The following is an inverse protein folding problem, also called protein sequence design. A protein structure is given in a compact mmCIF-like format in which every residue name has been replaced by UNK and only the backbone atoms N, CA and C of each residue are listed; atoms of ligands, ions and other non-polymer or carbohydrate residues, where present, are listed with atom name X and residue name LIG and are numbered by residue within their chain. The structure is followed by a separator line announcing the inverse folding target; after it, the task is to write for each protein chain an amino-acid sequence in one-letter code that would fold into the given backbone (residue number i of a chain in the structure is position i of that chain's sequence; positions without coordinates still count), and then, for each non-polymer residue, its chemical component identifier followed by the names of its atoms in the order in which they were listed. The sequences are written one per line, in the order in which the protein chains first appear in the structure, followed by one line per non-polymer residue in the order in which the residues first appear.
data_IF_872170677961
#
_entry.id   IF_872170677961
#
_cell.length_a   1.000
_cell.length_b   1.000
_cell.length_c   1.000
_cell.angle_alpha   90.00
_cell.angle_beta   90.00
_cell.angle_gamma   90.00
#
_symmetry.space_group_name_H-M   'P 1'
#
loop_
_entity.id
_entity.type
_entity.pdbx_description
1 polymer ?
#
# COMPACT_ATOMS: atom_id res chain seq x y z
N UNK A 1 2.14 10.58 12.99
CA UNK A 1 2.27 12.09 13.65
C UNK A 1 1.23 12.60 12.68
N UNK A 2 0.67 13.70 13.33
CA UNK A 2 -0.68 14.51 12.83
C UNK A 2 -0.41 14.31 11.30
N UNK A 3 0.50 15.01 10.87
CA UNK A 3 0.51 15.19 9.32
C UNK A 3 0.29 14.27 8.52
N UNK A 4 0.63 13.13 8.96
CA UNK A 4 0.22 11.57 8.07
C UNK A 4 -1.13 11.49 8.09
N UNK A 5 -1.53 11.52 9.04
CA UNK A 5 -3.19 10.95 9.70
C UNK A 5 -4.34 10.93 8.25
N UNK A 6 -4.09 11.87 7.45
CA UNK A 6 -4.50 12.29 5.89
C UNK A 6 -4.56 10.99 5.31
N UNK A 7 -3.08 11.28 4.95
CA UNK A 7 -2.76 10.00 3.91
C UNK A 7 -3.11 8.30 4.43
N UNK A 8 -3.00 8.47 5.33
CA UNK A 8 -3.78 6.97 5.99
C UNK A 8 -5.03 6.73 6.06
N UNK A 9 -6.05 7.90 6.08
CA UNK A 9 -7.04 7.79 6.73
C UNK A 9 -7.39 8.12 4.85
N UNK A 10 -7.09 8.19 4.06
CA UNK A 10 -6.87 8.27 2.91
C UNK A 10 -6.80 6.82 2.23
N UNK A 11 -5.66 6.30 1.80
CA UNK A 11 -5.42 4.75 1.66
C UNK A 11 -6.42 3.90 2.44
N UNK A 12 -6.39 3.80 3.67
CA UNK A 12 -7.82 2.94 4.47
C UNK A 12 -8.71 2.80 3.39
N UNK A 13 -9.60 4.23 3.24
CA UNK A 13 -10.91 4.47 2.99
C UNK A 13 -10.97 4.27 1.08
N UNK A 14 -9.82 4.51 0.54
CA UNK A 14 -9.89 3.62 -0.73
C UNK A 14 -10.53 2.67 -0.92
N UNK A 15 -9.89 1.59 -0.45
CA UNK A 15 -10.63 0.16 -0.83
C UNK A 15 -11.84 0.04 -0.56
N UNK A 16 -12.54 0.99 -0.12
CA UNK A 16 -14.11 0.86 -0.34
C UNK A 16 -15.10 1.07 -1.50
N UNK A 17 -14.07 1.44 -2.41
CA UNK A 17 -14.33 1.47 -4.17
C UNK A 17 -14.09 0.12 -4.44
N UNK A 18 -13.13 -0.81 -4.23
CA UNK A 18 -13.48 -1.97 -4.34
C UNK A 18 -14.31 -2.88 -3.45
N UNK A 19 -14.75 -2.56 -2.13
CA UNK A 19 -15.92 -3.22 -1.51
C UNK A 19 -17.23 -2.88 -2.30
N UNK A 20 -17.18 -1.50 -2.87
CA UNK A 20 -18.22 -0.95 -3.64
C UNK A 20 -18.81 -2.28 -4.85
N UNK A 21 -17.96 -2.87 -5.39
CA UNK A 21 -18.28 -3.66 -6.50
C UNK A 21 -18.25 -5.21 -5.95
N UNK A 22 -17.89 -5.26 -4.75
CA UNK A 22 -17.92 -6.56 -3.86
C UNK A 22 -19.62 -6.61 -3.51
N UNK A 23 -20.44 -5.47 -3.54
CA UNK A 23 -22.01 -5.47 -2.75
C UNK A 23 -21.82 -4.42 -1.94
N UNK A 24 -21.06 -4.29 -1.34
CA UNK A 24 -21.07 -3.61 0.07
C UNK A 24 -20.68 -1.99 0.09
N UNK A 25 -21.37 -1.55 0.97
CA UNK A 25 -21.46 -0.28 1.17
C UNK A 25 -20.90 -0.09 2.95
N UNK A 26 -19.91 0.98 2.70
CA UNK A 26 -19.20 1.44 3.65
C UNK A 26 -18.33 0.60 4.31
N UNK A 27 -17.87 -0.74 3.36
CA UNK A 27 -17.24 -1.66 4.25
C UNK A 27 -16.33 -1.12 4.73
N UNK A 28 -15.25 -0.89 4.53
CA UNK A 28 -14.40 0.00 5.28
C UNK A 28 -14.09 1.23 6.00
N UNK A 29 -13.98 1.30 7.70
CA UNK A 29 -13.94 2.36 8.50
C UNK A 29 -12.28 2.65 8.82
N UNK A 30 -11.78 3.50 9.11
CA UNK A 30 -10.90 4.18 9.87
C UNK A 30 -11.13 5.21 10.54
N UNK A 31 -10.76 5.09 12.39
CA UNK A 31 -11.36 6.46 13.15
C UNK A 31 -9.87 6.81 14.04
N UNK A 32 -9.53 8.23 14.42
CA UNK A 32 -8.68 8.09 14.89
C UNK A 32 -8.79 7.86 16.56
N UNK A 33 -7.87 7.03 16.87
CA UNK A 33 -7.75 6.52 18.18
C UNK A 33 -7.97 8.19 19.25
N UNK A 34 -9.12 8.14 20.12
CA UNK A 34 -9.03 9.36 20.83
C UNK A 34 -7.65 9.42 22.13
N UNK A 35 -7.40 10.39 22.42
CA UNK A 35 -6.63 10.92 23.37
C UNK A 35 -6.82 10.52 24.58
N UNK A 36 -7.80 9.78 25.09
CA UNK A 36 -8.59 9.61 26.42
C UNK A 36 -8.52 8.08 26.61
N UNK A 37 -9.08 7.39 25.05
CA UNK A 37 -9.26 6.14 24.72
C UNK A 37 -8.60 4.70 25.82
N UNK A 38 -9.29 3.73 26.36
CA UNK A 38 -9.11 3.42 27.92
C UNK A 38 -8.96 1.97 27.21
N UNK A 39 -8.31 1.63 25.98
CA UNK A 39 -7.88 0.76 25.16
C UNK A 39 -6.32 1.28 24.60
N UNK A 40 -5.43 0.11 24.19
CA UNK A 40 -4.14 0.06 23.62
C UNK A 40 -3.94 -0.25 22.42
N UNK A 41 -2.91 -0.02 21.75
CA UNK A 41 -2.65 -0.89 20.21
C UNK A 41 -2.34 -2.25 20.45
N UNK A 42 -2.46 -2.74 21.67
CA UNK A 42 -1.89 -3.92 22.01
C UNK A 42 -3.67 -4.98 22.30
N UNK A 43 -4.84 -4.41 22.55
CA UNK A 43 -6.03 -4.51 22.90
C UNK A 43 -6.40 -5.13 21.07
N UNK A 44 -6.50 -6.69 21.57
CA UNK A 44 -7.07 -7.63 20.30
C UNK A 44 -8.60 -7.34 19.85
N UNK A 45 -9.16 -6.53 20.91
CA UNK A 45 -10.61 -6.49 20.36
C UNK A 45 -10.48 -5.13 18.80
N UNK A 46 -9.44 -4.63 19.07
CA UNK A 46 -9.29 -3.16 17.83
C UNK A 46 -8.26 -3.75 16.90
N UNK A 47 -8.70 -3.40 15.84
CA UNK A 47 -8.07 -3.64 14.26
C UNK A 47 -7.28 -2.04 14.60
N UNK A 48 -6.22 -1.91 14.61
CA UNK A 48 -5.38 -0.54 14.37
C UNK A 48 -4.08 -0.34 13.16
N UNK A 49 -4.20 0.81 13.19
CA UNK A 49 -2.69 1.25 12.49
C UNK A 49 -1.48 2.00 13.68
N UNK A 50 -0.87 1.43 13.85
CA UNK A 50 0.16 2.47 14.45
C UNK A 50 1.52 2.75 13.59
N UNK A 51 1.84 3.98 14.38
CA UNK A 51 3.07 4.35 13.64
C UNK A 51 3.95 3.73 15.26
N UNK A 52 5.17 2.94 14.11
CA UNK A 52 6.31 2.88 15.46
C UNK A 52 7.88 3.44 15.15
N UNK A 53 8.65 3.33 16.23
CA UNK A 53 10.17 3.85 15.76
C UNK A 53 10.86 2.89 16.43
N UNK A 54 11.35 1.95 15.66
CA UNK A 54 12.24 0.80 16.13
C UNK A 54 14.00 1.42 16.33
N UNK A 55 14.32 0.88 17.31
CA UNK A 55 16.03 1.18 16.95
C UNK A 55 16.79 0.26 16.05
N UNK A 56 16.55 -0.66 15.95
CA UNK A 56 16.80 -1.18 14.47
C UNK A 56 15.62 -1.95 13.58
N UNK A 57 14.70 -1.17 13.15
CA UNK A 57 13.83 -1.58 12.37
C UNK A 57 14.38 -2.68 11.15
N UNK A 58 13.37 -3.46 11.49
CA UNK A 58 13.46 -4.92 10.10
C UNK A 58 12.80 -4.41 9.02
N UNK A 59 11.44 -3.38 8.87
CA UNK A 59 10.45 -3.39 7.93
C UNK A 59 10.61 -1.68 7.80
N UNK A 60 10.03 -1.47 6.52
CA UNK A 60 9.38 0.17 6.50
C UNK A 60 7.73 0.42 6.86
N UNK A 61 7.32 -1.31 6.55
CA UNK A 61 6.09 -0.69 6.98
C UNK A 61 5.53 -2.54 7.06
N UNK A 62 4.46 -3.14 7.96
CA UNK A 62 3.60 -4.52 8.15
C UNK A 62 2.55 -4.72 8.91
N UNK A 63 2.02 -5.84 8.33
CA UNK A 63 0.67 -5.48 8.16
C UNK A 63 0.16 -6.72 8.77
N UNK A 64 0.44 -7.61 9.71
CA UNK A 64 0.81 -8.94 10.25
C UNK A 64 -1.07 -8.70 10.34
N UNK A 65 -2.25 -9.84 10.23
CA UNK A 65 -3.02 -10.57 10.50
C UNK A 65 -2.96 -11.77 11.13
N UNK A 66 -4.01 -11.91 11.84
CA UNK A 66 -4.19 -13.54 12.08
C UNK A 66 -6.03 -13.60 11.84
N UNK A 67 -6.35 -14.83 11.22
CA UNK A 67 -6.89 -15.79 10.70
C UNK A 67 -8.01 -16.70 11.40
N UNK A 68 -8.88 -16.72 11.05
CA UNK A 68 -9.76 -18.27 11.62
C UNK A 68 -9.10 -19.54 10.73
N UNK A 69 -8.46 -20.26 10.69
CA UNK A 69 -8.03 -21.04 10.27
C UNK A 69 -9.34 -21.97 9.16
N UNK A 70 -10.39 -22.29 9.96
CA UNK A 70 -11.18 -22.80 9.40
C UNK A 70 -12.17 -22.01 8.57
N UNK A 71 -12.31 -20.84 8.99
CA UNK A 71 -13.20 -19.49 7.84
C UNK A 71 -12.78 -18.61 7.09
N UNK A 72 -11.26 -18.64 7.13
CA UNK A 72 -10.56 -17.40 6.75
C UNK A 72 -11.17 -16.22 6.90
N UNK A 73 -11.76 -16.09 8.11
CA UNK A 73 -12.20 -15.19 8.31
C UNK A 73 -11.18 -14.05 9.63
N UNK A 74 -10.46 -12.81 9.09
CA UNK A 74 -9.99 -11.82 9.71
C UNK A 74 -10.38 -11.76 11.15
N UNK A 75 -9.89 -12.17 11.92
CA UNK A 75 -9.89 -11.69 13.73
C UNK A 75 -9.27 -10.90 14.03
N UNK A 76 -8.51 -9.67 13.34
CA UNK A 76 -7.28 -8.98 13.90
C UNK A 76 -6.58 -8.52 13.25
N UNK A 77 -6.04 -7.39 12.52
CA UNK A 77 -5.28 -6.50 12.35
C UNK A 77 -4.61 -5.65 12.59
N UNK A 78 -3.07 -5.32 12.92
CA UNK A 78 -2.23 -4.99 13.22
C UNK A 78 -0.89 -3.84 12.58
N UNK A 79 -1.69 -3.22 11.42
CA UNK A 79 -0.63 -2.36 10.54
C UNK A 79 -0.09 -1.33 11.13
N UNK A 80 1.73 -1.84 10.98
CA UNK A 80 2.99 -0.77 11.65
C UNK A 80 3.26 -0.01 10.74
N UNK A 81 3.72 1.65 10.92
CA UNK A 81 4.70 1.99 10.28
C UNK A 81 5.65 2.80 10.60
N UNK A 82 6.51 2.34 10.29
CA UNK A 82 7.88 2.32 10.51
C UNK A 82 8.52 3.99 10.81
N UNK A 83 9.20 4.64 11.36
CA UNK A 83 9.35 6.36 11.16
C UNK A 83 10.65 6.11 10.35
N UNK A 84 11.06 4.73 10.28
CA UNK A 84 12.74 5.04 9.24
C UNK A 84 12.26 5.21 7.97
N UNK A 85 10.54 4.81 7.60
CA UNK A 85 10.73 5.57 5.89
C UNK A 85 10.47 6.41 5.93
N UNK A 86 11.07 7.69 6.84
CA UNK A 86 11.23 9.17 6.45
C UNK A 86 12.27 9.53 6.41
N UNK A 87 13.22 8.98 7.77
CA UNK A 87 13.99 10.21 8.56
C UNK A 87 15.31 9.16 7.83
N UNK A 88 15.59 8.38 6.69
CA UNK A 88 16.58 7.94 6.63
C UNK A 88 18.23 7.53 7.66
N UNK A 89 17.49 6.74 8.33
CA UNK A 89 18.74 6.09 9.04
C UNK A 89 19.67 5.68 8.89
N UNK A 90 20.52 6.08 8.38
CA UNK A 90 21.81 5.02 8.14
C UNK A 90 22.14 4.41 9.26
N UNK A 91 22.11 2.76 9.37
CA UNK A 91 22.29 1.98 10.40
C UNK A 91 23.92 1.99 9.95
N UNK A 92 24.36 3.06 11.40
CA UNK A 92 25.93 2.82 11.14
C UNK A 92 26.54 1.70 11.08
N UNK A 93 26.01 0.86 12.09
CA UNK A 93 26.19 -0.65 12.32
C UNK A 93 26.57 -1.14 10.97
N UNK A 94 26.04 -1.00 9.94
CA UNK A 94 26.08 -1.69 8.54
C UNK A 94 27.31 -0.58 7.53
N UNK A 95 27.67 0.53 8.10
CA UNK A 95 28.97 1.33 7.60
C UNK A 95 30.24 0.24 8.59
N UNK A 96 30.39 0.06 9.78
CA UNK A 96 31.13 -0.81 10.33
C UNK A 96 31.40 -1.99 9.32
N UNK A 97 30.36 -2.85 8.89
CA UNK A 97 30.13 -3.91 8.45
C UNK A 97 30.86 -4.30 7.32
N UNK A 98 31.14 -3.24 6.42
CA UNK A 98 31.85 -4.03 5.74
C UNK A 98 33.32 -4.33 5.60
N UNK A 99 33.93 -4.45 7.13
CA UNK A 99 35.25 -5.16 7.14
C UNK A 99 34.68 -6.59 7.77
N UNK A 100 33.89 -7.08 8.35
CA UNK A 100 33.10 -8.29 8.69
C UNK A 100 31.98 -9.04 8.27
N UNK A 101 32.69 -10.30 7.13
CA UNK A 101 31.61 -10.74 6.13
C UNK A 101 30.61 -11.69 6.84
N UNK A 102 30.69 -11.70 8.19
CA UNK A 102 29.91 -12.76 8.51
C UNK A 102 28.26 -12.84 9.31
N UNK A 103 27.77 -11.81 9.41
CA UNK A 103 26.46 -11.95 9.24
C UNK A 103 25.09 -12.28 7.75
N UNK A 104 25.94 -13.52 7.74
CA UNK A 104 24.22 -13.73 6.82
C UNK A 104 23.10 -13.21 7.32
N UNK A 105 22.47 -12.21 7.17
CA UNK A 105 21.59 -11.78 7.25
C UNK A 105 20.39 -12.35 6.77
N UNK A 106 20.45 -13.85 7.26
CA UNK A 106 18.65 -14.58 6.32
C UNK A 106 17.70 -13.52 6.57
N UNK A 107 17.18 -13.09 5.70
CA UNK A 107 15.84 -12.60 5.50
C UNK A 107 14.83 -13.97 5.39
N UNK A 108 14.06 -14.05 6.31
CA UNK A 108 12.92 -14.97 5.82
C UNK A 108 12.17 -13.90 4.69
N UNK A 109 12.50 -15.06 3.49
CA UNK A 109 11.73 -14.73 2.29
C UNK A 109 10.04 -14.54 2.27
N UNK A 110 9.57 -15.24 3.49
CA UNK A 110 7.95 -15.47 3.30
C UNK A 110 7.09 -14.66 4.16
N UNK A 111 7.66 -13.48 5.09
CA UNK A 111 7.28 -13.02 5.85
C UNK A 111 8.11 -11.30 5.61
N UNK A 112 8.80 -11.30 4.57
CA UNK A 112 9.68 -9.56 4.46
C UNK A 112 8.56 -9.06 3.47
N UNK A 113 7.87 -8.14 3.97
CA UNK A 113 7.74 -6.90 2.91
C UNK A 113 8.38 -6.18 2.96
N UNK A 114 8.97 -5.39 1.39
CA UNK A 114 10.09 -4.32 1.05
C UNK A 114 9.56 -3.63 0.54
N UNK A 115 8.03 -3.01 0.38
CA UNK A 115 7.40 -1.96 -0.38
C UNK A 115 7.99 -0.77 -0.07
N UNK A 116 8.39 -0.71 1.90
CA UNK A 116 8.52 0.80 1.88
C UNK A 116 9.62 1.04 1.83
N UNK A 117 10.57 -0.01 1.52
CA UNK A 117 12.64 0.15 1.69
C UNK A 117 11.96 1.56 0.09
N UNK A 118 11.70 0.40 -0.71
CA UNK A 118 11.30 0.47 -2.29
C UNK A 118 11.01 2.14 -2.67
N UNK A 119 9.47 2.23 -1.64
CA UNK A 119 8.78 3.68 -1.52
C UNK A 119 9.79 4.54 -1.30
N UNK A 120 10.44 4.38 0.43
CA UNK A 120 11.66 5.36 0.72
C UNK A 120 12.70 6.19 -0.68
N UNK A 121 13.07 4.94 -1.36
CA UNK A 121 14.40 4.59 -2.20
C UNK A 121 13.28 5.75 -3.75
N UNK A 122 12.40 5.39 -3.80
CA UNK A 122 11.86 6.24 -4.64
C UNK A 122 11.53 7.71 -4.58
N UNK A 123 11.15 8.04 -2.92
CA UNK A 123 10.62 9.05 -2.77
C UNK A 123 12.29 10.26 -2.70
N UNK A 124 13.29 9.24 -2.37
CA UNK A 124 14.62 10.34 -2.51
C UNK A 124 15.28 10.13 -3.93
N UNK A 125 14.93 9.44 -4.93
CA UNK A 125 15.11 9.63 -6.37
C UNK A 125 14.39 10.63 -6.65
N UNK A 126 12.93 10.56 -6.38
CA UNK A 126 12.19 11.66 -7.20
C UNK A 126 12.35 13.48 -6.87
N UNK A 127 12.81 13.19 -4.96
CA UNK A 127 13.20 14.48 -4.66
C UNK A 127 14.45 14.84 -5.26
N UNK A 128 15.51 14.32 -5.81
CA UNK A 128 16.72 14.52 -6.00
C UNK A 128 16.52 15.06 -7.47
N UNK A 129 15.96 13.78 -8.37
CA UNK A 129 15.44 14.44 -9.55
C UNK A 129 14.63 15.63 -9.78
N UNK A 130 13.76 15.44 -9.35
CA UNK A 130 13.03 17.07 -8.93
C UNK A 130 13.26 18.39 -8.75
N UNK A 131 14.18 17.95 -7.95
CA UNK A 131 14.88 19.46 -7.25
C UNK A 131 16.17 19.99 -8.38
N UNK A 132 16.40 18.99 -9.01
CA UNK A 132 17.56 18.95 -10.52
C UNK A 132 16.66 19.69 -11.13
N UNK A 133 15.64 20.02 -11.54
CA UNK A 133 14.75 20.44 -12.75
C UNK A 133 13.90 22.00 -11.64
N UNK A 134 14.29 23.03 -12.72
CA UNK A 134 13.48 24.45 -12.12
C UNK A 134 11.94 24.05 -11.87
N UNK A 135 11.27 24.60 -10.81
CA UNK A 135 10.00 24.29 -10.50
C UNK A 135 9.58 22.95 -9.46
N UNK A 136 10.33 22.03 -9.23
CA UNK A 136 9.62 21.58 -7.97
C UNK A 136 9.53 22.24 -6.59
N UNK A 137 8.19 22.67 -6.79
CA UNK A 137 7.70 23.52 -5.39
C UNK A 137 7.78 22.96 -4.09
N UNK A 138 7.53 23.46 -2.80
CA UNK A 138 7.15 23.00 -1.60
C UNK A 138 5.98 21.99 -1.46
N UNK A 139 4.77 22.09 -2.47
CA UNK A 139 3.61 21.77 -2.73
C UNK A 139 3.56 20.43 -3.32
N UNK A 140 4.41 19.83 -4.38
CA UNK A 140 5.29 18.84 -4.88
C UNK A 140 5.76 18.35 -4.37
N UNK A 141 6.89 18.51 -3.30
CA UNK A 141 7.66 17.77 -2.48
C UNK A 141 6.51 17.36 -1.72
N UNK A 142 5.40 17.77 -0.78
CA UNK A 142 4.63 17.52 0.09
C UNK A 142 3.63 16.29 -0.64
N UNK A 143 3.21 16.78 -1.97
CA UNK A 143 2.26 15.83 -2.56
C UNK A 143 3.25 14.70 -2.69
N UNK A 144 4.28 14.47 -3.25
CA UNK A 144 5.45 13.24 -3.03
C UNK A 144 5.48 12.67 -1.98
N UNK A 145 5.27 12.75 -0.72
CA UNK A 145 5.92 12.25 0.54
C UNK A 145 4.30 11.64 0.88
N UNK A 146 2.98 12.05 0.54
CA UNK A 146 1.80 12.65 0.70
C UNK A 146 1.11 10.84 0.27
N UNK A 147 1.26 10.84 -1.88
CA UNK A 147 0.77 10.08 -2.08
C UNK A 147 1.96 8.38 -1.51
N UNK A 148 2.70 8.84 -1.40
CA UNK A 148 3.77 7.50 -1.10
C UNK A 148 3.10 7.33 0.41
N UNK A 149 2.92 8.11 1.00
CA UNK A 149 2.17 7.64 2.21
C UNK A 149 0.76 6.64 1.88
N UNK A 150 -0.21 7.21 1.00
CA UNK A 150 -1.38 6.61 0.61
C UNK A 150 -1.10 5.40 -0.09
N UNK A 151 0.11 5.12 -0.84
CA UNK A 151 0.67 4.10 -1.53
C UNK A 151 1.18 2.68 -0.57
N UNK A 152 1.80 3.07 0.40
CA UNK A 152 2.59 1.89 1.52
C UNK A 152 0.87 1.77 2.57
N UNK A 153 0.19 2.81 2.37
CA UNK A 153 -1.41 2.60 3.63
C UNK A 153 -1.78 1.34 2.87
N UNK A 154 -2.51 1.69 1.18
CA UNK A 154 -2.62 0.69 0.48
C UNK A 154 -2.81 -0.68 0.14
N UNK A 155 -1.05 -0.84 0.09
CA UNK A 155 -0.29 -2.03 0.00
C UNK A 155 -0.59 -2.94 1.51
N UNK A 156 -0.15 -2.07 2.61
CA UNK A 156 -0.28 -2.91 3.97
C UNK A 156 -2.04 -3.67 4.45
N UNK A 157 -2.89 -2.83 4.08
CA UNK A 157 -4.29 -2.80 4.06
C UNK A 157 -4.59 -3.83 3.11
N UNK A 158 -4.07 -3.63 1.63
CA UNK A 158 -4.00 -5.06 0.94
C UNK A 158 -3.69 -6.28 1.28
N UNK A 159 -2.23 -6.69 1.51
CA UNK A 159 -1.80 -7.62 2.69
C UNK A 159 -2.88 -8.12 3.85
N UNK A 160 -3.70 -7.25 5.14
CA UNK A 160 -4.65 -7.62 5.68
C UNK A 160 -5.73 -8.04 5.15
N UNK A 161 -6.48 -7.80 3.79
CA UNK A 161 -7.20 -8.06 3.10
C UNK A 161 -6.91 -9.40 2.16
N UNK A 162 -5.78 -10.09 2.71
CA UNK A 162 -5.20 -11.43 2.05
C UNK A 162 -4.61 -11.14 0.58
N UNK A 163 -4.50 -9.67 0.17
CA UNK A 163 -3.66 -10.02 -1.00
C UNK A 163 -2.27 -10.16 -1.36
N UNK A 164 -1.34 -11.02 -2.02
CA UNK A 164 -0.12 -11.17 -1.80
C UNK A 164 0.15 -9.94 -3.11
N UNK A 165 2.01 -10.14 -3.15
CA UNK A 165 2.24 -9.15 -4.07
C UNK A 165 2.14 -9.48 -5.07
N UNK A 166 2.14 -8.62 -6.35
CA UNK A 166 1.74 -9.13 -7.39
C UNK A 166 2.39 -8.28 -8.90
N UNK A 167 3.95 -8.03 -8.67
CA UNK A 167 4.86 -7.62 -9.82
C UNK A 167 4.35 -7.75 -10.83
N UNK A 168 3.43 -9.02 -11.22
CA UNK A 168 2.99 -8.53 -12.99
C UNK A 168 1.90 -7.37 -13.19
N UNK A 169 1.32 -6.98 -12.13
CA UNK A 169 0.52 -5.99 -12.50
C UNK A 169 0.89 -4.39 -12.20
N UNK A 170 2.11 -4.24 -12.34
CA UNK A 170 3.02 -2.54 -12.86
C UNK A 170 2.48 -2.14 -14.06
N UNK A 171 2.30 -2.76 -15.36
CA UNK A 171 1.85 -1.93 -16.70
C UNK A 171 0.56 -1.63 -16.35
N UNK A 172 -0.03 -0.81 -16.57
CA UNK A 172 -1.55 -0.22 -16.81
C UNK A 172 -1.20 0.89 -18.02
N UNK A 173 -0.91 1.93 -18.19
CA UNK A 173 -0.68 3.04 -18.67
C UNK A 173 0.76 2.77 -19.60
N UNK A 174 0.61 3.50 -20.68
CA UNK A 174 1.63 3.91 -21.73
C UNK A 174 2.40 5.05 -21.35
N UNK A 175 3.24 5.25 -21.66
CA UNK A 175 4.33 6.32 -21.79
C UNK A 175 3.57 7.89 -22.07
N UNK A 176 2.59 7.37 -22.74
CA UNK A 176 2.07 8.78 -23.33
C UNK A 176 1.24 9.81 -22.08
N UNK A 177 0.05 8.37 -21.43
CA UNK A 177 -0.76 8.94 -20.71
C UNK A 177 -0.31 8.68 -19.27
N UNK A 178 0.47 8.04 -18.82
CA UNK A 178 0.94 7.67 -17.14
C UNK A 178 1.24 9.04 -16.48
N UNK A 179 1.53 10.01 -17.01
CA UNK A 179 1.68 11.57 -16.64
C UNK A 179 0.16 12.38 -16.58
N UNK A 180 -0.90 11.80 -17.21
CA UNK A 180 -2.47 12.53 -17.29
C UNK A 180 -2.96 11.94 -15.84
N UNK A 181 -3.18 12.76 -14.95
CA UNK A 181 -4.11 12.58 -13.69
C UNK A 181 -5.63 12.52 -14.04
N UNK A 182 -6.72 12.68 -14.97
CA UNK A 182 -7.72 12.75 -15.56
C UNK A 182 -7.74 11.19 -15.94
N UNK A 183 -6.51 10.16 -16.40
CA UNK A 183 -6.41 9.16 -16.70
C UNK A 183 -6.23 8.16 -15.83
N UNK A 184 -4.99 8.97 -15.08
CA UNK A 184 -4.46 7.94 -13.98
C UNK A 184 -5.29 7.93 -12.81
N UNK A 185 -5.49 9.01 -12.17
CA UNK A 185 -6.07 9.05 -10.83
C UNK A 185 -7.89 8.14 -10.87
N UNK A 186 -8.59 8.17 -11.32
CA UNK A 186 -9.87 7.01 -11.52
C UNK A 186 -9.19 5.71 -11.36
N UNK A 187 -8.08 4.81 -11.72
CA UNK A 187 -7.76 3.87 -12.14
C UNK A 187 -6.92 3.55 -11.39
N UNK A 188 -5.74 4.29 -10.54
CA UNK A 188 -4.77 4.11 -10.49
C UNK A 188 -3.16 3.87 -11.55
N UNK A 189 -2.01 4.33 -11.24
CA UNK A 189 -1.21 4.12 -11.63
C UNK A 189 -0.81 2.51 -12.28
N UNK A 190 -1.28 1.51 -11.18
CA UNK A 190 -0.70 0.23 -11.80
C UNK A 190 -2.21 -0.54 -11.49
N UNK A 191 -2.24 -1.43 -12.36
CA UNK A 191 -3.23 -2.32 -11.82
C UNK A 191 -3.22 -2.81 -10.58
N UNK A 192 -1.87 -3.25 -9.97
CA UNK A 192 -1.93 -3.50 -8.49
C UNK A 192 -1.44 -2.78 -7.76
N UNK A 193 -1.91 -2.47 -6.48
CA UNK A 193 -1.19 -1.35 -5.51
C UNK A 193 0.00 -2.63 -4.50
N UNK A 194 -0.34 -3.76 -5.05
CA UNK A 194 0.48 -4.70 -4.47
C UNK A 194 1.90 -4.96 -4.49
N UNK A 195 2.40 -4.29 -6.21
CA UNK A 195 3.78 -3.64 -6.70
C UNK A 195 4.59 -3.33 -5.86
N UNK A 196 5.96 -3.41 -5.96
CA UNK A 196 7.15 -2.57 -5.41
C UNK A 196 7.43 -1.38 -6.29
N UNK A 197 6.62 -0.19 -7.16
CA UNK A 197 6.81 0.42 -8.20
C UNK A 197 7.43 2.04 -8.02
N UNK A 198 8.44 2.20 -8.84
CA UNK A 198 9.24 3.04 -9.04
C UNK A 198 8.17 4.64 -9.17
N UNK A 199 9.11 5.33 -7.92
CA UNK A 199 8.50 6.65 -8.17
C UNK A 199 8.06 7.30 -9.95
N UNK A 200 6.79 7.55 -10.22
CA UNK A 200 6.38 7.96 -11.16
C UNK A 200 6.77 9.33 -11.21
N UNK A 201 7.63 9.78 -12.30
CA UNK A 201 8.61 11.29 -12.55
C UNK A 201 8.88 11.59 -13.78
N UNK A 202 8.04 12.77 -13.86
CA UNK A 202 7.81 13.31 -15.52
C UNK A 202 9.21 14.23 -15.35
N UNK A 203 9.80 14.22 -16.82
CA UNK A 203 10.91 15.35 -17.44
C UNK A 203 10.07 16.83 -17.61
N UNK A 204 8.81 16.77 -18.11
CA UNK A 204 7.52 18.58 -17.62
C UNK A 204 7.64 18.96 -16.21
N UNK A 205 8.44 19.86 -15.85
CA UNK A 205 8.31 20.30 -13.99
C UNK A 205 6.33 20.53 -14.04
N UNK A 206 5.75 21.22 -15.04
CA UNK A 206 4.51 21.52 -15.11
C UNK A 206 3.88 20.72 -14.60
N UNK A 207 3.84 19.03 -15.25
CA UNK A 207 3.12 18.21 -15.58
C UNK A 207 3.21 16.61 -14.74
N UNK A 208 3.92 16.74 -13.67
CA UNK A 208 4.60 15.97 -12.88
C UNK A 208 3.85 14.49 -13.01
N UNK A 209 2.16 14.36 -13.18
CA UNK A 209 1.71 13.37 -12.83
C UNK A 209 1.05 12.84 -11.63
N UNK A 210 0.31 11.98 -11.17
CA UNK A 210 0.62 11.01 -10.23
C UNK A 210 2.19 10.78 -9.95
N UNK A 211 2.83 11.08 -8.45
CA UNK A 211 4.04 10.02 -8.09
C UNK A 211 3.59 8.94 -8.13
N UNK A 212 2.34 8.24 -7.23
CA UNK A 212 1.96 6.97 -7.15
C UNK A 212 0.60 6.54 -6.68
N UNK A 213 0.24 5.54 -7.12
CA UNK A 213 -0.94 5.31 -7.46
C UNK A 213 -1.49 5.33 -5.58
N UNK A 214 -2.96 6.22 -5.67
CA UNK A 214 -3.86 6.58 -4.52
C UNK A 214 -5.18 6.02 -4.72
N UNK A 215 -5.17 5.01 -5.29
CA UNK A 215 -6.66 4.39 -5.34
C UNK A 215 -6.27 2.61 -5.44
N UNK A 216 -6.74 1.65 -5.24
CA UNK A 216 -7.14 0.27 -5.58
C UNK A 216 -7.18 0.30 -7.21
N UNK A 217 -6.33 -0.58 -7.62
CA UNK A 217 -6.10 -0.99 -9.35
C UNK A 217 -7.08 -1.74 -10.01
N UNK A 218 -7.08 -2.04 -11.06
CA UNK A 218 -8.07 -2.98 -11.68
C UNK A 218 -8.04 -4.45 -10.58
N UNK A 219 -6.95 -5.13 -10.81
CA UNK A 219 -6.68 -6.07 -10.18
C UNK A 219 -6.64 -6.04 -8.80
N UNK A 220 -6.71 -5.04 -8.18
CA UNK A 220 -7.18 -5.48 -6.47
C UNK A 220 -8.47 -5.20 -6.53
N UNK A 221 -9.60 -4.37 -7.33
CA UNK A 221 -11.04 -4.43 -7.52
C UNK A 221 -11.58 -5.39 -7.90
N UNK A 222 -10.67 -6.73 -8.55
CA UNK A 222 -10.91 -8.06 -9.31
C UNK A 222 -10.80 -9.10 -8.15
N UNK A 223 -9.68 -8.79 -7.33
CA UNK A 223 -9.15 -10.04 -6.64
C UNK A 223 -10.19 -9.65 -5.59
N UNK A 224 -10.59 -8.45 -4.82
CA UNK A 224 -11.35 -8.29 -3.27
C UNK A 224 -12.86 -8.81 -4.22
N UNK A 225 -13.51 -8.32 -5.38
CA UNK A 225 -14.86 -9.40 -5.83
C UNK A 225 -14.86 -10.28 -5.40
N UNK A 226 -13.63 -11.36 -6.42
CA UNK A 226 -13.61 -12.72 -6.29
C UNK A 226 -13.59 -12.88 -4.45
N UNK A 227 -12.91 -12.59 -3.57
CA UNK A 227 -12.63 -13.30 -2.08
C UNK A 227 -13.79 -12.57 -1.53
N UNK A 228 -13.94 -11.68 -1.74
CA UNK A 228 -15.32 -10.74 -0.56
C UNK A 228 -17.07 -11.29 -1.01
N UNK A 229 -16.88 -10.59 -2.67
CA UNK A 229 -18.47 -10.88 -2.73
C UNK A 229 -19.39 -12.36 -2.72
N UNK A 230 -20.25 -11.73 -1.73
CA UNK A 230 -20.80 -13.34 -1.02
C UNK A 230 -21.85 -14.26 -2.42
N UNK A 231 -21.65 -15.32 -1.95
CA UNK A 231 -21.85 -16.46 -2.87
C UNK A 231 -23.60 -16.51 -3.35
N UNK A 232 -24.21 -17.00 -4.56
CA UNK A 232 -25.43 -16.85 -4.44
C UNK A 232 -26.19 -18.22 -3.76
N UNK A 233 -27.48 -18.24 -3.23
CA UNK A 233 -27.68 -19.43 -2.97
C UNK A 233 -28.08 -20.28 -3.90
N UNK A 234 -28.25 -20.18 -5.09
CA UNK A 234 -28.32 -21.21 -6.31
C UNK A 234 -27.28 -21.50 -6.70
N UNK A 235 -26.79 -22.69 -6.97
CA UNK A 235 -25.66 -23.47 -7.17
C UNK A 235 -25.22 -23.22 -8.70
N UNK A 236 -25.90 -22.98 -9.44
CA UNK A 236 -25.79 -22.88 -11.06
C UNK A 236 -25.62 -21.72 -11.04
N UNK A 237 -26.06 -20.50 -10.30
CA UNK A 237 -25.80 -18.97 -10.75
C UNK A 237 -24.39 -18.33 -9.91
N UNK A 238 -24.45 -19.45 -8.81
CA UNK A 238 -23.08 -19.27 -8.48
C UNK A 238 -22.49 -19.38 -9.18
N UNK A 239 -21.91 -20.73 -9.78
CA UNK A 239 -20.92 -21.31 -10.93
C UNK A 239 -20.72 -20.47 -11.94
N UNK A 240 -21.86 -19.99 -12.66
CA UNK A 240 -21.72 -19.06 -13.39
C UNK A 240 -21.14 -17.62 -13.32
N UNK A 241 -21.34 -16.81 -11.95
CA UNK A 241 -20.84 -15.99 -11.06
C UNK A 241 -19.11 -16.09 -11.04
N UNK A 242 -18.74 -17.12 -10.52
CA UNK A 242 -17.18 -17.61 -10.46
C UNK A 242 -16.85 -17.66 -11.70
N UNK A 243 -17.21 -18.54 -13.00
CA UNK A 243 -17.17 -18.41 -14.32
C UNK A 243 -16.26 -17.28 -15.34
N UNK A 244 -17.31 -16.27 -14.66
CA UNK A 244 -17.20 -14.82 -14.93
C UNK A 244 -16.33 -13.94 -14.51
N UNK A 245 -16.15 -13.83 -13.45
CA UNK A 245 -15.32 -13.75 -12.39
C UNK A 245 -13.80 -14.11 -13.00
N UNK A 246 -13.83 -15.51 -13.04
CA UNK A 246 -12.28 -15.93 -13.54
C UNK A 246 -12.21 -15.44 -14.90
N UNK A 247 -13.14 -15.18 -15.43
CA UNK A 247 -12.30 -14.86 -17.05
C UNK A 247 -12.15 -13.61 -17.66
N UNK A 248 -12.15 -12.40 -16.11
CA UNK A 248 -11.35 -11.61 -16.07
C UNK A 248 -9.88 -11.68 -15.79
N UNK A 249 -9.12 -12.48 -15.34
CA UNK A 249 -8.42 -12.69 -14.54
C UNK A 249 -7.07 -12.34 -15.35
N UNK A 250 -7.22 -12.39 -16.85
CA UNK A 250 -6.53 -12.43 -17.87
C UNK A 250 -6.91 -11.26 -18.81
N UNK A 251 -7.56 -9.92 -18.36
CA UNK A 251 -8.09 -9.15 -19.58
C UNK A 251 -6.84 -7.63 -18.55
#
# INVERSE_FOLDING_TARGET
PLEFRGAIQEGVLAWNKAFEQAGFHNAVQVKIQPDDAAWDAGDIRYNVLRWTSSPNPRFGGLGPSFTNPRTGQILGADIMLEYVYFTNRVKYEQLHRTFNSDSEFKLDPINTCLAADYLHQGNLFGMAALSAVDDFSQLEQHRLIYESLVKLTLHEVGHTLGLNHNFYASHLHSFKNIHDRIITEPVGLTSSVMDYVPVNVNDKPKHHGQFYSTTPGPYDIWAIEFGYTPPFESTTDEKERIELLLSQSTK
#
